data_IF_083879524075
#
_entry.id   IF_083879524075
#
_cell.length_a   1.000
_cell.length_b   1.000
_cell.length_c   1.000
_cell.angle_alpha   90.00
_cell.angle_beta   90.00
_cell.angle_gamma   90.00
#
_symmetry.space_group_name_H-M   'P 1'
#
loop_
_entity.id
_entity.type
_entity.pdbx_description
1 polymer ?
#
# COMPACT_ATOMS: atom_id res chain seq x y z
N UNK A 1 -22.14 -7.58 -1.96
CA UNK A 1 -21.46 -6.95 -1.56
C UNK A 1 -20.24 -8.03 -3.32
N UNK A 2 -18.90 -7.21 -3.95
CA UNK A 2 -18.94 -8.31 -4.42
C UNK A 2 -17.55 -8.17 -4.54
N UNK A 3 -17.07 -9.37 -4.07
CA UNK A 3 -15.48 -9.72 -3.69
C UNK A 3 -15.00 -10.20 -5.08
N UNK A 4 -13.77 -9.17 -5.46
CA UNK A 4 -13.16 -9.99 -6.62
C UNK A 4 -11.88 -10.75 -6.09
N UNK A 5 -12.18 -11.75 -6.29
CA UNK A 5 -11.15 -13.00 -6.09
C UNK A 5 -9.56 -12.58 -6.31
N UNK A 6 -9.13 -11.95 -5.31
CA UNK A 6 -7.49 -11.92 -5.43
C UNK A 6 -6.76 -13.39 -5.67
N UNK A 7 -6.73 -13.73 -6.67
CA UNK A 7 -5.74 -14.57 -6.67
C UNK A 7 -4.69 -14.05 -6.57
N UNK A 8 -3.88 -15.27 -5.78
CA UNK A 8 -2.90 -15.42 -5.02
C UNK A 8 -1.49 -15.35 -5.77
N UNK A 9 -0.34 -14.99 -5.71
CA UNK A 9 0.65 -14.78 -6.26
C UNK A 9 1.65 -13.67 -6.35
N UNK A 10 2.78 -13.79 -7.04
CA UNK A 10 3.57 -12.37 -7.28
C UNK A 10 3.64 -11.64 -8.34
N UNK A 11 4.54 -10.30 -8.56
CA UNK A 11 5.04 -10.01 -9.31
C UNK A 11 6.06 -10.71 -9.71
N UNK A 12 6.75 -9.37 -11.03
CA UNK A 12 7.82 -10.29 -11.55
C UNK A 12 9.05 -9.87 -10.70
N UNK A 13 9.01 -9.10 -9.61
CA UNK A 13 9.94 -8.81 -9.01
C UNK A 13 9.60 -9.79 -7.95
N UNK A 14 8.69 -10.28 -7.86
CA UNK A 14 9.02 -11.54 -6.95
C UNK A 14 8.06 -11.03 -5.33
N UNK A 15 7.87 -9.43 -5.45
CA UNK A 15 6.87 -9.20 -4.61
C UNK A 15 5.09 -9.92 -4.54
N UNK A 16 4.95 -9.91 -3.04
CA UNK A 16 3.42 -10.51 -3.38
C UNK A 16 2.32 -9.78 -4.13
N UNK A 17 1.38 -9.96 -4.57
CA UNK A 17 0.68 -9.53 -6.15
C UNK A 17 -0.18 -8.54 -5.34
N UNK A 18 -0.78 -8.63 -4.43
CA UNK A 18 -1.50 -6.86 -4.13
C UNK A 18 -0.58 -5.73 -3.65
N UNK A 19 0.31 -6.26 -2.57
CA UNK A 19 1.41 -5.65 -2.13
C UNK A 19 2.04 -4.95 -3.48
N UNK A 20 2.55 -5.52 -4.30
CA UNK A 20 3.45 -5.31 -5.32
C UNK A 20 2.92 -4.02 -6.13
N UNK A 21 1.44 -4.68 -7.09
CA UNK A 21 0.22 -3.93 -7.72
C UNK A 21 -0.24 -2.70 -7.61
N UNK A 22 -1.05 -2.47 -5.74
CA UNK A 22 -1.53 -2.03 -5.67
C UNK A 22 -1.10 -0.43 -4.53
N UNK A 23 0.04 -0.83 -4.00
CA UNK A 23 1.09 -0.08 -2.98
C UNK A 23 2.45 0.43 -3.59
N UNK A 24 3.25 -0.63 -3.74
CA UNK A 24 4.51 -0.46 -4.56
C UNK A 24 4.46 0.05 -5.67
N UNK A 25 4.18 -0.32 -6.17
CA UNK A 25 4.15 0.25 -8.16
C UNK A 25 3.32 1.70 -8.39
N UNK A 26 2.22 1.63 -7.44
CA UNK A 26 1.71 2.96 -7.06
C UNK A 26 2.16 4.08 -6.73
N UNK A 27 2.73 3.75 -5.66
CA UNK A 27 3.94 4.65 -4.45
C UNK A 27 5.63 4.83 -5.52
N UNK A 28 5.70 4.09 -6.37
CA UNK A 28 7.12 4.30 -6.71
C UNK A 28 6.64 5.31 -8.26
N UNK A 29 5.97 4.59 -8.83
CA UNK A 29 4.95 5.75 -9.89
C UNK A 29 4.75 7.22 -9.54
N UNK A 30 4.31 7.31 -8.28
CA UNK A 30 4.00 8.69 -7.84
C UNK A 30 5.18 9.37 -7.78
N UNK A 31 5.61 8.84 -7.10
CA UNK A 31 7.50 9.36 -6.98
C UNK A 31 8.11 9.79 -8.07
N UNK A 32 8.23 9.20 -9.15
CA UNK A 32 9.02 9.01 -10.22
C UNK A 32 8.35 10.68 -11.26
N UNK A 33 6.62 10.53 -10.74
CA UNK A 33 6.09 11.70 -11.08
C UNK A 33 6.54 12.60 -10.70
N UNK A 34 6.07 12.75 -9.75
CA UNK A 34 6.24 14.05 -9.08
C UNK A 34 8.27 14.41 -9.11
N UNK A 35 8.92 13.98 -8.98
CA UNK A 35 10.67 13.77 -9.75
C UNK A 35 10.92 14.27 -10.99
N UNK A 36 9.58 14.01 -12.04
CA UNK A 36 9.83 15.08 -13.04
C UNK A 36 9.04 16.14 -13.36
N UNK A 37 8.66 16.62 -12.22
CA UNK A 37 7.30 17.90 -12.04
C UNK A 37 6.32 17.59 -13.11
N UNK A 38 5.85 16.38 -13.26
CA UNK A 38 4.75 16.10 -13.73
C UNK A 38 3.62 16.53 -12.63
N UNK A 39 3.77 16.33 -11.56
CA UNK A 39 2.76 16.72 -10.69
C UNK A 39 2.72 18.01 -9.93
N UNK A 40 3.48 18.97 -10.10
CA UNK A 40 3.81 20.76 -10.01
C UNK A 40 3.21 21.14 -10.85
N UNK A 41 2.87 21.21 -11.84
CA UNK A 41 1.83 22.05 -12.68
C UNK A 41 0.40 22.14 -12.19
N UNK A 42 -0.02 23.83 -12.22
CA UNK A 42 -1.17 24.27 -11.11
C UNK A 42 -2.73 23.53 -12.09
N UNK A 43 -2.85 22.50 -10.37
CA UNK A 43 -4.31 22.24 -10.46
C UNK A 43 -4.01 20.57 -10.59
N UNK A 44 -2.99 20.26 -10.13
CA UNK A 44 -2.24 18.52 -10.63
C UNK A 44 -2.83 17.94 -9.47
N UNK A 45 -3.59 16.99 -9.51
CA UNK A 45 -4.21 16.31 -8.58
C UNK A 45 -3.60 14.64 -8.54
N UNK A 46 -3.34 13.83 -7.32
CA UNK A 46 -2.99 12.68 -7.11
C UNK A 46 -4.50 12.06 -6.70
N UNK A 47 -4.99 10.85 -7.54
CA UNK A 47 -6.33 10.31 -6.73
C UNK A 47 -5.97 9.16 -6.54
N UNK A 48 -5.82 8.33 -5.45
CA UNK A 48 -5.75 6.73 -4.96
C UNK A 48 -6.83 5.88 -5.11
N UNK A 49 -7.37 4.95 -5.29
CA UNK A 49 -8.31 4.18 -5.19
C UNK A 49 -8.06 3.05 -4.09
N UNK A 50 -8.68 3.54 -3.43
CA UNK A 50 -8.72 2.60 -2.29
C UNK A 50 -9.85 2.07 -2.16
N UNK A 51 -10.24 1.21 -0.66
CA UNK A 51 -11.00 0.24 -0.41
C UNK A 51 -11.52 0.54 0.78
N UNK A 52 -12.85 0.31 1.32
CA UNK A 52 -13.34 0.08 2.92
C UNK A 52 -12.67 -1.14 3.57
N UNK A 53 -12.04 -2.42 2.76
CA UNK A 53 -11.13 -3.28 3.20
C UNK A 53 -10.21 -3.10 4.03
N UNK A 54 -9.09 -1.31 4.00
CA UNK A 54 -8.50 -1.21 4.69
C UNK A 54 -8.70 -1.09 6.28
N UNK A 55 -10.23 -0.72 6.72
CA UNK A 55 -10.11 -0.95 7.87
C UNK A 55 -9.65 -2.27 8.47
N UNK A 56 -10.07 -4.05 8.00
CA UNK A 56 -9.76 -5.08 8.25
C UNK A 56 -8.28 -5.30 8.45
N UNK A 57 -7.21 -4.45 7.82
CA UNK A 57 -5.73 -4.91 8.31
C UNK A 57 -5.44 -4.80 9.50
N UNK A 58 -4.27 -5.59 9.82
CA UNK A 58 -4.06 -5.72 11.08
C UNK A 58 -2.05 -5.79 10.54
N UNK A 59 -2.15 -4.49 11.99
CA UNK A 59 -0.56 -4.30 11.59
C UNK A 59 0.54 -4.78 12.26
N UNK A 60 -0.40 -6.50 13.51
CA UNK A 60 0.86 -6.90 14.27
C UNK A 60 1.41 -8.10 13.66
N UNK A 61 0.66 -8.87 12.86
CA UNK A 61 0.93 -9.94 11.83
C UNK A 61 2.67 -9.53 10.75
N UNK A 62 2.40 -7.79 10.59
CA UNK A 62 3.30 -8.15 9.22
C UNK A 62 4.97 -6.57 9.84
N UNK A 63 4.46 -6.71 10.59
CA UNK A 63 5.20 -5.65 11.59
C UNK A 63 6.96 -6.58 11.75
N UNK A 64 7.69 -6.47 11.09
CA UNK A 64 8.70 -7.12 11.98
C UNK A 64 9.63 -6.97 13.32
N UNK A 65 10.13 -7.96 13.71
CA UNK A 65 10.45 -7.42 15.49
C UNK A 65 10.71 -6.52 16.01
N UNK A 66 11.78 -6.01 14.73
CA UNK A 66 12.40 -4.82 15.13
C UNK A 66 11.41 -3.37 14.91
N UNK A 67 10.41 -3.53 14.20
CA UNK A 67 9.49 -2.17 14.79
C UNK A 67 8.35 -2.24 15.26
N UNK A 68 7.99 -3.57 15.86
CA UNK A 68 7.26 -3.41 17.28
C UNK A 68 7.73 -2.33 17.90
N UNK A 69 7.11 -2.02 18.95
CA UNK A 69 7.68 -1.18 19.77
C UNK A 69 8.03 -1.39 21.05
N UNK A 70 9.23 -1.74 21.10
CA UNK A 70 10.11 -1.90 22.08
C UNK A 70 10.91 -1.29 22.13
N UNK A 71 11.88 0.05 22.95
CA UNK A 71 12.99 0.87 22.63
C UNK A 71 13.91 0.06 22.00
N UNK A 72 14.22 0.84 20.92
CA UNK A 72 15.78 1.07 20.35
C UNK A 72 16.10 -0.27 19.67
N UNK A 73 16.16 -0.27 18.31
CA UNK A 73 17.89 -0.74 17.61
C UNK A 73 17.09 -0.74 15.94
N UNK A 74 18.60 -0.80 15.54
CA UNK A 74 18.59 -0.19 14.33
C UNK A 74 18.04 -0.97 12.77
N UNK A 75 17.74 -0.16 12.13
CA UNK A 75 17.23 -0.78 10.67
C UNK A 75 17.79 -2.03 9.70
N UNK A 76 17.00 -3.12 9.55
CA UNK A 76 17.59 -3.45 8.10
C UNK A 76 16.28 -3.20 7.00
N UNK A 77 16.12 -1.93 6.52
CA UNK A 77 15.18 -1.58 5.37
C UNK A 77 14.87 -2.37 4.14
N UNK A 78 13.72 -2.28 3.85
CA UNK A 78 13.43 -3.23 2.31
C UNK A 78 12.86 -4.31 2.33
N UNK A 79 13.68 -5.70 3.00
CA UNK A 79 12.74 -6.95 3.21
C UNK A 79 11.71 -7.13 4.35
N UNK A 80 12.05 -6.56 5.39
CA UNK A 80 10.49 -6.21 6.40
C UNK A 80 9.62 -5.38 5.86
N UNK A 81 9.43 -4.71 4.55
CA UNK A 81 8.16 -3.69 4.43
C UNK A 81 6.95 -4.70 3.22
N UNK A 82 7.20 -5.75 2.94
CA UNK A 82 6.52 -6.65 1.84
C UNK A 82 6.61 -8.01 1.22
N UNK A 83 7.55 -8.86 1.93
CA UNK A 83 7.57 -10.19 1.46
C UNK A 83 6.58 -10.83 2.65
N UNK A 84 5.41 -10.75 2.75
CA UNK A 84 4.35 -11.51 3.25
C UNK A 84 4.60 -12.89 2.57
N UNK A 85 4.90 -13.62 3.19
CA UNK A 85 5.47 -15.28 3.05
C UNK A 85 4.04 -15.76 2.38
N UNK A 86 3.94 -16.07 1.03
CA UNK A 86 3.52 -16.82 0.41
C UNK A 86 2.54 -18.02 1.34
N UNK A 87 2.99 -18.44 2.34
CA UNK A 87 2.29 -19.35 3.00
C UNK A 87 1.47 -18.57 4.03
N UNK A 88 -0.06 -18.80 3.48
CA UNK A 88 -1.37 -19.66 4.31
C UNK A 88 -2.19 -19.04 3.53
N UNK A 89 -3.38 -19.61 3.80
CA UNK A 89 -4.93 -19.56 3.13
C UNK A 89 -5.41 -18.92 2.73
N UNK A 90 -6.79 -18.51 1.72
CA UNK A 90 -7.45 -18.04 1.60
C UNK A 90 -7.77 -16.29 2.71
N UNK A 91 -7.78 -16.69 3.75
CA UNK A 91 -8.04 -16.04 4.71
C UNK A 91 -6.84 -14.66 4.61
N UNK A 92 -5.62 -14.62 4.19
CA UNK A 92 -4.56 -14.70 4.02
C UNK A 92 -4.49 -13.41 2.79
N UNK A 93 -5.27 -13.87 1.50
CA UNK A 93 -5.66 -13.00 0.88
C UNK A 93 -6.16 -11.16 1.01
N UNK A 94 -6.94 -11.70 1.46
CA UNK A 94 -8.45 -10.20 1.37
C UNK A 94 -7.35 -9.65 2.76
N UNK A 95 -6.55 -10.31 3.76
CA UNK A 95 -5.36 -9.34 4.80
C UNK A 95 -4.61 -8.84 4.37
N UNK A 96 -3.77 -9.60 3.16
CA UNK A 96 -2.68 -8.82 2.33
C UNK A 96 -3.28 -7.79 1.65
N UNK A 97 -4.52 -8.02 0.91
CA UNK A 97 -5.37 -6.74 0.34
C UNK A 97 -5.35 -5.40 0.81
N UNK A 98 -6.56 -6.02 2.21
CA UNK A 98 -6.79 -4.96 2.73
C UNK A 98 -5.25 -4.03 3.46
N UNK A 99 -4.25 -4.88 3.86
CA UNK A 99 -3.16 -4.34 4.16
C UNK A 99 -2.23 -3.29 3.15
N UNK A 100 -2.47 -3.83 1.83
CA UNK A 100 -2.00 -2.78 0.55
C UNK A 100 -3.15 -1.92 0.52
N UNK A 101 -4.23 -1.67 0.76
CA UNK A 101 -5.11 -0.59 0.74
C UNK A 101 -4.72 0.33 2.18
N UNK A 102 -4.58 0.16 2.97
CA UNK A 102 -3.81 0.45 3.99
C UNK A 102 -2.45 1.23 4.17
N UNK A 103 -1.41 0.74 3.47
CA UNK A 103 -0.20 1.05 3.15
C UNK A 103 -0.77 2.44 2.14
N UNK A 104 -1.83 2.29 1.32
CA UNK A 104 -1.61 3.40 0.01
C UNK A 104 -2.58 4.27 1.12
N UNK A 105 -3.44 4.23 1.73
CA UNK A 105 -3.81 5.56 2.34
C UNK A 105 -2.80 6.32 3.48
N UNK A 106 -2.49 5.39 3.73
CA UNK A 106 -1.15 6.27 5.11
C UNK A 106 -0.09 6.73 4.01
N UNK A 107 0.16 5.92 2.67
CA UNK A 107 1.00 6.79 1.61
C UNK A 107 0.42 8.23 1.31
N UNK A 108 -0.94 7.80 0.95
CA UNK A 108 -1.85 9.85 0.47
C UNK A 108 -1.39 10.44 1.63
N UNK A 109 -1.43 10.40 3.08
CA UNK A 109 -1.35 10.87 3.89
C UNK A 109 -0.44 11.63 4.37
N UNK A 110 1.17 10.66 4.02
CA UNK A 110 2.54 11.49 4.01
C UNK A 110 2.70 11.96 2.80
N UNK A 111 1.94 11.95 1.47
CA UNK A 111 2.50 12.53 -0.05
C UNK A 111 1.71 14.09 0.68
N UNK A 112 0.64 13.69 1.17
CA UNK A 112 0.07 15.40 1.66
C UNK A 112 0.50 16.41 2.76
N UNK A 113 1.16 15.53 3.73
CA UNK A 113 2.24 15.93 4.88
C UNK A 113 3.61 16.47 4.11
N UNK A 114 3.89 15.81 3.60
CA UNK A 114 5.96 16.14 2.70
C UNK A 114 5.22 17.23 1.82
N UNK A 115 4.31 17.18 0.98
CA UNK A 115 4.43 17.95 -0.48
C UNK A 115 3.42 18.97 -0.20
N UNK A 116 2.80 19.89 -1.19
CA UNK A 116 2.16 20.87 -1.49
C UNK A 116 0.83 20.36 -2.54
N UNK A 117 1.33 18.88 -2.63
CA UNK A 117 0.30 18.58 -4.04
C UNK A 117 -1.17 18.13 -3.21
N UNK A 118 -1.76 18.18 -4.03
CA UNK A 118 -3.09 17.76 -3.23
C UNK A 118 -3.75 15.84 -3.74
N UNK A 119 -3.97 15.34 -2.56
CA UNK A 119 -3.93 14.53 -2.94
C UNK A 119 -4.87 13.62 -1.72
N UNK A 120 -5.75 12.57 -2.61
CA UNK A 120 -7.05 12.23 -2.34
C UNK A 120 -7.23 10.67 -2.33
N UNK A 121 -7.40 10.06 -1.42
CA UNK A 121 -7.99 8.65 -0.88
C UNK A 121 -9.29 8.68 -1.67
N UNK A 122 -10.22 7.45 -2.86
CA UNK A 122 -11.20 7.21 -2.91
C UNK A 122 -11.35 5.88 -2.84
N UNK A 123 -12.49 5.42 -2.14
CA UNK A 123 -13.01 4.07 -2.03
C UNK A 123 -14.53 4.12 -2.44
N UNK A 124 -14.42 3.70 -3.87
CA UNK A 124 -15.56 3.95 -5.16
C UNK A 124 -17.28 2.92 -4.28
N UNK A 125 -16.37 2.44 -3.23
CA UNK A 125 -17.87 1.41 -2.86
C UNK A 125 -18.09 0.14 -3.45
N UNK A 126 -18.90 -1.07 -3.62
CA UNK A 126 -19.32 -1.99 -4.30
C UNK A 126 -19.35 -1.52 -5.99
N UNK A 127 -18.58 -2.01 -6.85
CA UNK A 127 -18.85 -1.53 -8.43
C UNK A 127 -19.43 -3.35 -8.70
N UNK A 128 -20.19 -3.35 -10.00
CA UNK A 128 -20.72 -4.28 -10.06
C UNK A 128 -19.32 -4.65 -12.03
#
# INVERSE_FOLDING_TARGET
VGMVPIAAGTTVDGFERAFGINFLGTAHLTQLLEARGVLRRDGGRVINVSSEEHRLATLEPHLPSGLRCSAGAQSPRVAALGAVGTKDSILNAMERYAYSKLLLTTFSHELNRRSKMQVFDVCPGPVA
#
